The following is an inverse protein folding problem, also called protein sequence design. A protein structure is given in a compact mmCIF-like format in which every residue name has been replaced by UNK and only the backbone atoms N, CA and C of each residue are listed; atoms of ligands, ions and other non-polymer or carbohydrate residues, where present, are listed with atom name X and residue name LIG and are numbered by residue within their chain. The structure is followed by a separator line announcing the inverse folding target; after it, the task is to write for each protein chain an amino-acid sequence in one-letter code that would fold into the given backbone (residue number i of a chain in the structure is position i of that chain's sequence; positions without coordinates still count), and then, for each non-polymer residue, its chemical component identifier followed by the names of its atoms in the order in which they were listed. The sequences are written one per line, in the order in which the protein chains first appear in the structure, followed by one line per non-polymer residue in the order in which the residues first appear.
data_IF_485616323869
#
_entry.id   IF_485616323869
#
_cell.length_a   1.000
_cell.length_b   1.000
_cell.length_c   1.000
_cell.angle_alpha   90.00
_cell.angle_beta   90.00
_cell.angle_gamma   90.00
#
_symmetry.space_group_name_H-M   'P 1'
#
loop_
_entity.id
_entity.type
_entity.pdbx_description
1 polymer ?
#
# COMPACT_ATOMS: atom_id res chain seq x y z
N UNK A 1 -8.53 -13.05 -12.52
CA UNK A 1 -9.24 -12.36 -13.11
C UNK A 1 -9.44 -11.36 -12.54
N UNK A 2 -9.34 -9.83 -13.29
CA UNK A 2 -9.40 -8.57 -12.31
C UNK A 2 -10.81 -8.38 -11.82
N UNK A 3 -11.18 -8.03 -10.41
CA UNK A 3 -12.43 -8.00 -9.57
C UNK A 3 -12.77 -6.20 -9.59
N UNK A 4 -11.72 -5.23 -10.36
CA UNK A 4 -11.44 -3.75 -9.92
C UNK A 4 -12.50 -3.62 -11.03
N UNK A 5 -13.89 -2.61 -10.57
CA UNK A 5 -14.97 -1.71 -10.86
C UNK A 5 -14.69 -0.40 -10.97
N UNK A 6 -14.69 0.10 -12.02
CA UNK A 6 -14.43 1.26 -12.18
C UNK A 6 -15.83 2.33 -12.43
N UNK A 7 -15.84 3.10 -11.57
CA UNK A 7 -17.24 3.84 -12.10
C UNK A 7 -16.72 4.89 -12.59
N UNK A 8 -17.98 5.37 -13.79
CA UNK A 8 -17.38 6.33 -14.64
C UNK A 8 -17.70 8.09 -14.06
N UNK A 9 -18.39 8.07 -12.80
CA UNK A 9 -18.43 8.90 -12.03
C UNK A 9 -17.22 9.77 -11.75
N UNK A 10 -16.49 8.58 -10.80
CA UNK A 10 -15.74 9.27 -9.39
C UNK A 10 -14.60 7.95 -9.49
N UNK A 11 -13.36 8.48 -9.50
CA UNK A 11 -12.48 7.85 -9.14
C UNK A 11 -12.53 7.55 -7.96
N UNK A 12 -13.07 8.21 -6.92
CA UNK A 12 -12.87 7.82 -5.68
C UNK A 12 -13.83 6.69 -5.12
N UNK A 13 -14.70 5.93 -6.08
CA UNK A 13 -15.68 5.58 -5.48
C UNK A 13 -15.30 3.89 -6.42
N UNK A 14 -14.40 3.85 -7.49
CA UNK A 14 -14.00 2.82 -8.05
C UNK A 14 -13.32 1.58 -6.62
N UNK A 15 -14.25 0.40 -7.15
CA UNK A 15 -14.27 -0.81 -6.46
C UNK A 15 -13.19 -1.78 -6.65
N UNK A 16 -12.27 -2.05 -5.94
CA UNK A 16 -10.65 -3.26 -6.13
C UNK A 16 -10.55 -4.19 -4.95
N UNK A 17 -10.02 -4.66 -5.34
CA UNK A 17 -9.50 -6.38 -4.38
C UNK A 17 -7.83 -6.28 -4.16
N UNK A 18 -7.28 -6.27 -2.81
CA UNK A 18 -6.38 -6.48 -2.92
C UNK A 18 -5.27 -7.10 -3.51
N UNK A 19 -5.50 -7.96 -3.87
CA UNK A 19 -4.48 -8.57 -5.29
C UNK A 19 -4.43 -7.72 -6.74
N UNK A 20 -5.68 -7.10 -7.07
CA UNK A 20 -5.56 -6.58 -8.03
C UNK A 20 -4.71 -4.67 -7.99
N UNK A 21 -4.54 -4.56 -6.48
CA UNK A 21 -3.68 -3.19 -6.39
C UNK A 21 -2.22 -4.02 -5.73
N UNK A 22 -1.79 -5.23 -5.86
CA UNK A 22 -0.69 -5.89 -5.12
C UNK A 22 0.27 -5.89 -6.90
N UNK A 23 -0.66 -6.42 -7.47
CA UNK A 23 -0.37 -6.69 -9.47
C UNK A 23 0.27 -5.38 -9.89
N UNK A 24 -0.69 -4.47 -9.42
CA UNK A 24 -0.84 -3.07 -10.26
C UNK A 24 0.69 -2.61 -9.73
N UNK A 25 0.93 -2.21 -8.67
CA UNK A 25 2.15 -2.02 -7.67
C UNK A 25 3.28 -2.88 -7.89
N UNK A 26 3.20 -3.88 -8.43
CA UNK A 26 4.38 -5.28 -8.75
C UNK A 26 4.72 -4.66 -10.22
N UNK A 27 4.08 -4.40 -11.03
CA UNK A 27 4.34 -3.97 -12.34
C UNK A 27 4.89 -2.74 -12.91
N UNK A 28 5.01 -1.60 -11.42
CA UNK A 28 5.12 -0.26 -11.29
C UNK A 28 6.36 -0.20 -11.21
N UNK A 29 6.47 -1.15 -10.03
CA UNK A 29 7.41 -0.51 -8.65
C UNK A 29 8.44 -1.66 -8.46
N UNK A 30 8.33 -2.97 -8.72
CA UNK A 30 8.85 -3.97 -8.60
C UNK A 30 9.71 -5.01 -10.09
N UNK A 31 9.10 -5.22 -10.79
CA UNK A 31 9.01 -5.96 -11.84
C UNK A 31 9.37 -4.92 -13.21
N UNK A 32 9.91 -5.63 -14.41
CA UNK A 32 9.93 -4.82 -15.50
C UNK A 32 9.09 -4.97 -16.66
N UNK A 33 7.71 -5.09 -15.98
CA UNK A 33 6.43 -5.64 -16.70
C UNK A 33 6.01 -4.40 -17.46
N UNK A 34 6.43 -3.32 -17.03
CA UNK A 34 5.38 -1.72 -17.67
C UNK A 34 6.68 -0.26 -17.72
N UNK A 35 7.88 -0.39 -16.84
CA UNK A 35 8.65 0.67 -16.65
C UNK A 35 9.60 0.01 -16.90
N UNK A 36 10.81 0.24 -17.33
CA UNK A 36 12.46 0.23 -17.62
C UNK A 36 12.84 0.96 -16.37
N UNK A 37 13.91 0.72 -16.38
CA UNK A 37 14.38 0.67 -14.79
C UNK A 37 14.76 2.00 -14.15
N UNK A 38 14.93 3.01 -15.32
CA UNK A 38 15.48 4.54 -15.03
C UNK A 38 13.79 5.32 -14.61
N UNK A 39 12.42 4.59 -15.31
CA UNK A 39 11.07 5.06 -14.89
C UNK A 39 10.82 4.89 -13.49
N UNK A 40 11.24 2.92 -13.52
CA UNK A 40 10.91 2.69 -12.22
C UNK A 40 11.72 3.33 -10.77
N UNK A 41 12.70 3.79 -11.17
CA UNK A 41 13.67 4.45 -10.15
C UNK A 41 12.90 5.70 -9.54
N UNK A 42 12.59 6.55 -10.85
CA UNK A 42 11.46 7.40 -10.63
C UNK A 42 10.34 7.46 -9.83
N UNK A 43 9.36 6.58 -10.44
CA UNK A 43 8.25 5.92 -9.57
C UNK A 43 8.61 5.80 -8.67
N UNK A 44 9.68 5.00 -8.03
CA UNK A 44 9.80 4.82 -6.44
C UNK A 44 10.09 5.84 -5.49
N UNK A 45 10.65 6.77 -6.16
CA UNK A 45 11.34 7.95 -5.59
C UNK A 45 10.07 8.84 -5.29
N UNK A 46 8.67 8.79 -6.40
CA UNK A 46 7.77 9.79 -6.48
C UNK A 46 7.15 9.40 -4.75
N UNK A 47 6.60 7.93 -5.13
CA UNK A 47 5.93 7.24 -4.13
C UNK A 47 6.48 6.96 -2.82
N UNK A 48 7.63 7.25 -2.57
CA UNK A 48 8.48 7.37 -1.23
C UNK A 48 8.56 8.78 -0.62
N UNK A 49 8.28 10.12 -1.76
CA UNK A 49 8.25 11.31 -1.49
C UNK A 49 6.60 11.33 -0.64
N UNK A 50 6.38 10.70 0.32
CA UNK A 50 5.33 11.50 0.80
C UNK A 50 5.27 12.15 2.02
N UNK A 51 4.29 13.28 2.36
CA UNK A 51 4.65 14.41 3.60
C UNK A 51 4.53 13.13 4.74
N UNK A 52 5.30 13.70 6.15
CA UNK A 52 5.54 13.10 6.97
C UNK A 52 3.94 12.38 7.49
N UNK A 53 2.95 13.62 7.61
CA UNK A 53 1.85 12.95 8.65
C UNK A 53 1.01 11.65 7.59
N UNK A 54 1.47 11.68 6.33
CA UNK A 54 0.41 10.92 5.67
C UNK A 54 1.38 9.62 5.28
N UNK A 55 2.73 8.74 6.19
CA UNK A 55 3.38 8.03 6.01
C UNK A 55 2.57 6.30 7.48
N UNK A 56 1.36 6.07 6.71
CA UNK A 56 1.18 5.11 7.50
C UNK A 56 0.62 4.00 6.94
N UNK A 57 0.47 2.71 7.09
CA UNK A 57 0.21 1.47 6.54
C UNK A 57 1.23 1.21 6.40
N UNK A 58 1.73 0.79 4.90
CA UNK A 58 2.93 0.08 3.87
C UNK A 58 3.98 0.93 5.06
N UNK A 59 3.83 1.81 4.92
CA UNK A 59 5.20 2.75 5.39
C UNK A 59 5.33 2.65 7.03
N UNK A 60 4.72 1.64 8.05
CA UNK A 60 4.78 1.59 9.26
C UNK A 60 6.20 0.63 9.82
N UNK A 61 6.94 -0.32 8.85
CA UNK A 61 7.96 -0.71 9.11
C UNK A 61 9.10 -0.10 8.39
N UNK A 62 9.32 1.11 7.85
CA UNK A 62 10.15 1.86 7.73
C UNK A 62 11.60 2.52 8.89
N UNK A 63 10.67 2.30 9.73
CA UNK A 63 11.79 2.57 11.06
C UNK A 63 12.92 1.20 11.05
N UNK A 64 12.62 0.36 10.47
CA UNK A 64 13.48 -0.94 10.33
C UNK A 64 14.60 -1.26 9.06
N UNK A 65 15.01 -0.24 8.75
CA UNK A 65 16.12 -0.23 7.60
C UNK A 65 15.61 -0.68 6.20
N UNK A 66 14.40 -0.48 5.71
CA UNK A 66 13.55 -0.44 4.30
C UNK A 66 13.46 0.65 3.78
N UNK A 67 13.34 0.59 2.53
CA UNK A 67 12.97 1.58 1.79
C UNK A 67 11.68 1.30 1.63
N UNK A 68 10.69 2.25 1.45
CA UNK A 68 9.13 1.95 1.07
C UNK A 68 8.95 2.99 0.19
N UNK A 69 7.89 2.50 -0.90
CA UNK A 69 7.31 3.31 -1.49
C UNK A 69 5.33 3.03 -1.98
N UNK A 70 4.73 3.80 -1.44
CA UNK A 70 3.72 3.34 -1.25
C UNK A 70 2.79 4.51 -1.33
N UNK A 71 1.49 4.15 -1.79
CA UNK A 71 0.53 5.15 -2.13
C UNK A 71 -0.61 5.24 -0.76
N UNK A 72 -1.01 5.54 0.13
CA UNK A 72 -2.49 5.82 0.86
C UNK A 72 -3.51 6.38 0.25
N UNK A 73 -5.38 5.65 0.32
CA UNK A 73 -6.06 6.45 -0.11
C UNK A 73 -6.99 6.43 1.68
N UNK A 74 -7.98 7.52 1.99
CA UNK A 74 -8.82 7.27 2.65
C UNK A 74 -9.81 8.26 2.60
N UNK A 75 -11.15 7.75 2.71
CA UNK A 75 -12.38 8.75 2.76
C UNK A 75 -13.22 8.51 3.70
N UNK A 76 -14.25 9.50 4.42
CA UNK A 76 -15.02 8.92 4.98
C UNK A 76 -16.19 7.97 4.62
N UNK A 77 -16.77 7.34 5.16
CA UNK A 77 -17.74 6.71 4.66
C UNK A 77 -19.59 6.91 5.62
N UNK A 78 -20.39 6.90 5.13
CA UNK A 78 -21.77 7.03 6.28
C UNK A 78 -21.46 6.63 7.82
N UNK A 79 -21.15 5.64 7.88
CA UNK A 79 -20.67 5.06 8.88
C UNK A 79 -19.01 4.78 9.45
N UNK A 80 -17.76 5.41 9.21
CA UNK A 80 -16.95 5.45 9.43
C UNK A 80 -15.76 5.55 8.19
N UNK A 81 -14.73 5.38 8.25
CA UNK A 81 -14.12 5.49 6.96
C UNK A 81 -13.17 4.42 6.55
N UNK A 82 -13.03 4.80 5.18
CA UNK A 82 -12.41 3.81 4.37
C UNK A 82 -10.60 4.26 4.78
N UNK A 83 -9.67 3.68 4.40
CA UNK A 83 -8.20 3.16 4.78
C UNK A 83 -7.95 2.34 4.10
N UNK A 84 -6.96 2.60 3.01
CA UNK A 84 -6.51 1.84 2.24
C UNK A 84 -4.76 2.37 2.17
N UNK A 85 -3.97 1.03 1.96
CA UNK A 85 -2.62 1.32 1.93
C UNK A 85 -1.74 0.60 0.83
N UNK A 86 -1.17 0.70 -0.18
CA UNK A 86 -0.50 -0.43 -1.39
C UNK A 86 0.54 0.11 -1.27
N UNK A 87 1.42 -0.70 -1.20
CA UNK A 87 2.96 -0.12 -1.87
C UNK A 87 3.76 -1.55 -1.95
N UNK A 88 5.58 -1.18 -2.35
CA UNK A 88 6.19 -1.83 -2.61
C UNK A 88 7.28 -1.49 -0.92
N UNK A 89 8.26 -2.53 -0.79
CA UNK A 89 8.56 -2.75 0.63
C UNK A 89 10.32 -3.04 0.46
N UNK A 90 11.09 -2.95 0.49
CA UNK A 90 12.78 -3.67 0.15
C UNK A 90 13.96 -3.01 0.76
N UNK A 91 14.39 -4.23 0.86
CA UNK A 91 15.45 -3.73 2.11
C UNK A 91 15.72 -5.04 3.14
N UNK A 92 16.53 -5.37 4.23
CA UNK A 92 17.11 -5.96 5.09
C UNK A 92 16.33 -7.44 4.74
N UNK A 93 16.89 -8.03 3.98
CA UNK A 93 16.69 -9.19 2.92
C UNK A 93 14.79 -9.20 2.77
N UNK A 94 14.36 -8.00 2.60
CA UNK A 94 13.02 -8.34 1.74
C UNK A 94 12.77 -7.48 0.90
N UNK A 95 11.64 -8.04 0.00
CA UNK A 95 11.27 -7.36 -1.38
C UNK A 95 10.17 -7.82 -1.68
N UNK A 96 8.83 -6.78 -1.36
CA UNK A 96 7.41 -7.49 -1.33
C UNK A 96 6.60 -6.64 -1.95
N UNK A 97 5.41 -6.84 -2.19
CA UNK A 97 4.41 -5.87 -2.25
C UNK A 97 3.70 -6.19 -1.15
N UNK A 98 2.50 -5.25 -0.63
CA UNK A 98 1.63 -5.24 0.25
C UNK A 98 0.60 -4.55 -0.01
N UNK A 99 -0.78 -4.95 0.07
CA UNK A 99 -1.91 -4.07 -0.05
C UNK A 99 -3.10 -4.73 1.34
N UNK A 100 -2.95 -3.74 1.32
CA UNK A 100 -4.65 -2.84 3.00
C UNK A 100 -5.39 -2.26 2.46
N UNK A 101 -6.49 -3.30 2.47
CA UNK A 101 -7.68 -2.12 2.11
C UNK A 101 -8.37 -2.48 3.48
N UNK A 102 -9.46 -1.49 4.21
CA UNK A 102 -9.66 -1.29 5.44
C UNK A 102 -11.29 -0.47 5.38
N UNK A 103 -11.61 -0.93 6.03
CA UNK A 103 -13.08 0.01 6.45
C UNK A 103 -13.22 0.02 8.24
N UNK A 104 -13.26 1.17 8.72
CA UNK A 104 -13.39 1.37 10.37
C UNK A 104 -14.68 2.51 10.46
N UNK A 105 -15.45 1.52 11.36
CA UNK A 105 -16.49 2.02 12.26
C UNK A 105 -15.83 2.86 13.12
N UNK A 106 -15.23 2.59 14.16
CA UNK A 106 -14.66 3.78 14.98
C UNK A 106 -13.38 4.74 14.74
N UNK A 107 -13.76 5.34 13.18
CA UNK A 107 -13.15 6.41 13.03
C UNK A 107 -11.93 6.32 12.44
N UNK A 108 -11.24 7.15 11.86
CA UNK A 108 -9.77 7.07 10.73
C UNK A 108 -8.47 6.90 11.88
N UNK A 109 -8.18 7.48 13.17
CA UNK A 109 -7.64 7.33 14.03
C UNK A 109 -7.36 5.55 14.27
N UNK A 110 -8.44 4.90 14.63
CA UNK A 110 -8.62 3.50 14.73
C UNK A 110 -8.16 2.82 13.70
N UNK A 111 -8.71 3.14 12.92
CA UNK A 111 -8.51 2.36 11.66
C UNK A 111 -7.11 2.76 10.66
N UNK A 112 -6.33 3.77 10.72
CA UNK A 112 -4.81 3.67 10.83
C UNK A 112 -4.02 2.85 11.67
N UNK A 113 -4.25 3.07 13.03
CA UNK A 113 -4.09 2.22 13.84
C UNK A 113 -3.85 0.62 13.06
N UNK A 114 -5.02 0.32 13.45
CA UNK A 114 -4.91 -1.03 12.62
C UNK A 114 -4.34 -1.09 11.14
N UNK A 115 -4.55 -0.48 10.39
CA UNK A 115 -3.98 -0.30 9.02
C UNK A 115 -2.48 -1.14 9.21
N UNK A 116 -1.84 -0.01 10.35
CA UNK A 116 -0.12 -0.11 10.80
C UNK A 116 0.05 -1.29 11.40
N UNK A 117 -0.41 -1.97 12.34
CA UNK A 117 -0.84 -3.05 13.06
C UNK A 117 -0.61 -4.16 12.19
N UNK A 118 -1.65 -4.32 10.77
CA UNK A 118 -1.75 -5.22 10.11
C UNK A 118 -0.06 -5.45 9.21
N UNK A 119 0.20 -3.83 9.14
CA UNK A 119 1.84 -3.87 7.82
C UNK A 119 2.74 -4.58 9.25
N UNK A 120 2.72 -3.91 10.02
CA UNK A 120 3.84 -4.61 10.94
C UNK A 120 4.13 -6.22 11.07
N UNK A 121 2.48 -6.48 11.18
CA UNK A 121 2.16 -8.41 11.24
C UNK A 121 2.70 -8.59 9.87
N UNK A 122 2.66 -8.46 8.71
CA UNK A 122 3.01 -8.47 7.40
C UNK A 122 3.97 -8.78 7.42
N UNK A 123 5.29 -7.84 7.72
CA UNK A 123 6.27 -7.61 7.32
C UNK A 123 7.40 -8.37 8.72
N UNK A 124 7.15 -8.45 9.59
CA UNK A 124 7.60 -9.40 10.24
C UNK A 124 7.38 -11.21 9.61
N UNK A 125 6.40 -11.56 9.60
CA UNK A 125 6.00 -12.84 9.08
C UNK A 125 6.77 -12.82 7.61
N UNK A 126 7.25 -12.01 6.72
CA UNK A 126 8.10 -11.96 5.62
C UNK A 126 9.78 -11.86 5.87
N UNK A 127 10.09 -11.78 7.76
CA UNK A 127 11.37 -12.37 7.74
C UNK A 127 11.71 -13.52 7.73
N UNK A 128 10.23 -13.99 8.84
CA UNK A 128 10.40 -15.46 8.75
C UNK A 128 10.89 -16.77 8.12
N UNK A 129 10.46 -16.38 6.57
CA UNK A 129 10.33 -17.21 5.32
C UNK A 129 9.11 -17.57 4.99
N UNK A 130 8.04 -16.97 4.98
CA UNK A 130 7.00 -17.12 4.65
C UNK A 130 6.95 -17.08 2.85
N UNK A 131 7.68 -17.57 2.36
CA UNK A 131 8.07 -17.75 1.38
C UNK A 131 7.19 -18.89 1.05
#
# INVERSE_FOLDING_TARGET
MTKTQVDSGWWGFWRTVPGDLSLMVDAVLSSDRVLDGGRRTIARMLMADVVPQQRWGVFAPESRKVHVAAKNGWGPLPDGYRLNSTGWVSGADRDYVLSILSRSTAGFSHGRRTVNEVADICHSAMADGLA
#
